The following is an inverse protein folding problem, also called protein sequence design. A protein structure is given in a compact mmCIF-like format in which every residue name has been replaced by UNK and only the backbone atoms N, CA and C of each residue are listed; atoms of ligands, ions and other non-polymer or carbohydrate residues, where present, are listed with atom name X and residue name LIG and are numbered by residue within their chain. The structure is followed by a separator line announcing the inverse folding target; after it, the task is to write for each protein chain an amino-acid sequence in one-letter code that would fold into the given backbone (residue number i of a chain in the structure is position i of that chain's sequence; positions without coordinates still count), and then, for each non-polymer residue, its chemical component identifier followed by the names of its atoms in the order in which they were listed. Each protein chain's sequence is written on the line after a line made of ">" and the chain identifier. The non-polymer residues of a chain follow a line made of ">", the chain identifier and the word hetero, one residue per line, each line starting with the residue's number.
data_IF_257151178948
#
_entry.id   IF_257151178948
#
_cell.length_a   1.000
_cell.length_b   1.000
_cell.length_c   1.000
_cell.angle_alpha   90.00
_cell.angle_beta   90.00
_cell.angle_gamma   90.00
#
_symmetry.space_group_name_H-M   'P 1'
#
loop_
_entity.id
_entity.type
_entity.pdbx_description
1 polymer ?
#
# COMPACT_ATOMS: atom_id res chain seq x y z
N UNK A 1 7.93 32.42 11.76
CA UNK A 1 7.60 32.57 10.58
C UNK A 1 7.28 31.05 9.82
N UNK A 2 6.24 31.21 9.52
CA UNK A 2 5.22 30.13 9.57
C UNK A 2 5.95 29.86 7.83
N UNK A 3 6.16 29.11 7.20
CA UNK A 3 6.57 28.60 5.99
C UNK A 3 5.07 28.34 5.39
N UNK A 4 4.69 29.20 4.42
CA UNK A 4 3.58 29.60 3.65
C UNK A 4 3.53 28.19 2.33
N UNK A 5 2.97 27.13 3.27
CA UNK A 5 2.48 25.83 2.39
C UNK A 5 2.19 26.46 0.88
N UNK A 6 2.48 25.61 0.39
CA UNK A 6 1.81 26.36 -1.35
C UNK A 6 0.73 25.21 -1.31
N UNK A 7 -0.85 25.75 -1.57
CA UNK A 7 -2.00 24.65 -1.48
C UNK A 7 -1.52 23.67 -2.91
N UNK A 8 -1.17 24.48 -3.70
CA UNK A 8 -0.86 24.20 -5.29
C UNK A 8 -0.23 22.50 -5.05
N UNK A 9 0.98 23.24 -4.34
CA UNK A 9 2.15 21.38 -4.30
C UNK A 9 1.80 20.41 -3.39
N UNK A 10 0.98 20.94 -2.99
CA UNK A 10 0.55 19.67 -1.83
C UNK A 10 -0.98 19.05 -2.74
N UNK A 11 -1.60 19.68 -3.06
CA UNK A 11 -2.93 18.82 -3.98
C UNK A 11 -1.60 18.56 -5.11
N UNK A 12 -0.47 18.44 -5.90
CA UNK A 12 -0.21 17.76 -6.68
C UNK A 12 0.42 16.27 -5.87
N UNK A 13 1.17 17.02 -4.85
CA UNK A 13 1.61 15.55 -4.55
C UNK A 13 0.58 14.73 -3.67
N UNK A 14 -0.39 15.01 -3.37
CA UNK A 14 -1.71 14.61 -3.11
C UNK A 14 -1.91 13.31 -3.99
N UNK A 15 -2.24 13.94 -5.61
CA UNK A 15 -2.69 13.46 -6.69
C UNK A 15 -1.62 12.10 -7.05
N UNK A 16 -0.03 12.87 -7.28
CA UNK A 16 1.00 11.92 -7.25
C UNK A 16 1.06 10.50 -6.33
N UNK A 17 0.87 10.89 -5.11
CA UNK A 17 0.55 9.77 -3.52
C UNK A 17 -0.86 9.20 -4.27
N UNK A 18 -1.69 9.55 -4.40
CA UNK A 18 -2.92 8.69 -5.09
C UNK A 18 -2.76 7.62 -5.97
N UNK A 19 -1.61 8.06 -7.06
CA UNK A 19 -1.55 7.47 -8.05
C UNK A 19 -1.00 6.06 -7.90
N UNK A 20 0.41 6.50 -7.26
CA UNK A 20 1.71 5.87 -6.46
C UNK A 20 0.73 4.54 -5.99
N UNK A 21 0.06 4.82 -5.09
CA UNK A 21 -0.95 4.13 -4.22
C UNK A 21 -1.11 3.59 -4.94
N UNK A 22 -2.36 3.15 -5.35
CA UNK A 22 -3.13 2.49 -6.59
C UNK A 22 -2.10 1.50 -7.51
N UNK A 23 -1.94 2.15 -8.00
CA UNK A 23 -0.28 1.04 -8.68
C UNK A 23 0.09 0.07 -7.77
N UNK A 24 0.94 0.62 -6.44
CA UNK A 24 1.37 -0.36 -5.71
C UNK A 24 0.25 -1.39 -5.11
N UNK A 25 -1.39 -0.80 -4.56
CA UNK A 25 -1.66 -1.60 -4.39
C UNK A 25 -1.92 -2.71 -4.93
N UNK A 26 -2.46 -2.38 -6.15
CA UNK A 26 -2.02 -3.15 -7.29
C UNK A 26 -1.37 -4.26 -7.86
N UNK A 27 -0.20 -4.04 -7.91
CA UNK A 27 0.98 -4.74 -7.85
C UNK A 27 0.97 -5.72 -6.33
N UNK A 28 0.38 -5.53 -5.47
CA UNK A 28 0.45 -6.06 -4.12
C UNK A 28 -0.71 -7.36 -4.27
N UNK A 29 -1.83 -6.66 -4.73
CA UNK A 29 -2.99 -7.96 -5.22
C UNK A 29 -2.44 -8.60 -6.10
N UNK A 30 -1.72 -8.70 -7.02
CA UNK A 30 -1.55 -9.91 -8.44
C UNK A 30 -0.27 -10.85 -7.38
N UNK A 31 0.89 -10.04 -6.38
CA UNK A 31 1.86 -10.81 -5.86
C UNK A 31 0.89 -11.81 -5.45
N UNK A 32 -0.06 -11.10 -4.20
CA UNK A 32 -1.06 -12.36 -3.08
C UNK A 32 -1.53 -13.02 -4.08
N UNK A 33 -2.36 -13.08 -4.81
CA UNK A 33 -2.85 -14.06 -5.48
C UNK A 33 -2.06 -15.13 -6.42
N UNK A 34 -1.03 -14.42 -6.69
CA UNK A 34 0.55 -15.82 -7.22
C UNK A 34 0.65 -16.32 -6.24
N UNK A 35 0.45 -15.62 -5.05
CA UNK A 35 0.95 -16.74 -3.87
C UNK A 35 -0.15 -17.58 -3.37
N UNK A 36 -0.98 -17.12 -3.42
CA UNK A 36 -2.18 -18.03 -3.05
C UNK A 36 -2.37 -19.33 -4.20
N UNK A 37 -1.91 -19.18 -5.52
CA UNK A 37 -2.27 -20.69 -6.24
C UNK A 37 -0.93 -21.35 -6.17
N UNK A 38 0.31 -20.64 -5.90
CA UNK A 38 1.49 -21.59 -5.37
C UNK A 38 1.24 -22.29 -4.26
N UNK A 39 0.68 -21.83 -3.31
CA UNK A 39 0.44 -22.03 -1.94
C UNK A 39 -0.79 -23.31 -2.02
N UNK A 40 -1.41 -23.15 -2.93
CA UNK A 40 -2.50 -24.06 -3.53
C UNK A 40 -2.47 -25.54 -4.13
N UNK A 41 -1.65 -25.82 -4.81
CA UNK A 41 -1.13 -26.93 -5.12
C UNK A 41 -0.21 -27.86 -3.96
N UNK A 42 -0.62 -29.31 -3.95
CA UNK A 42 -0.58 -30.19 -3.65
C UNK A 42 1.09 -30.25 -3.22
N UNK A 43 1.94 -29.95 -2.49
CA UNK A 43 3.41 -30.10 -2.36
C UNK A 43 3.56 -30.37 -0.99
N UNK A 44 4.49 -31.88 -1.19
CA UNK A 44 4.60 -32.99 0.09
C UNK A 44 6.05 -32.79 0.27
N UNK A 45 6.95 -31.83 0.14
CA UNK A 45 8.52 -31.64 0.30
C UNK A 45 8.43 -30.31 1.61
N UNK A 46 9.05 -30.81 2.71
CA UNK A 46 9.65 -29.54 3.80
C UNK A 46 9.85 -28.32 3.52
N UNK A 47 10.81 -28.20 1.71
CA UNK A 47 10.88 -26.70 1.17
C UNK A 47 9.73 -25.87 1.17
N UNK A 48 8.54 -26.77 0.06
CA UNK A 48 7.79 -26.29 0.03
C UNK A 48 6.89 -25.83 1.43
N UNK A 49 6.55 -26.73 2.51
CA UNK A 49 5.87 -25.84 3.58
C UNK A 49 6.59 -24.87 4.17
N UNK A 50 8.24 -24.89 4.06
CA UNK A 50 8.54 -23.79 4.35
C UNK A 50 8.72 -22.70 3.68
N UNK A 51 8.30 -22.73 2.57
CA UNK A 51 8.16 -21.61 1.28
C UNK A 51 6.91 -20.80 1.57
N UNK A 52 5.88 -21.76 2.14
CA UNK A 52 4.64 -21.09 2.59
C UNK A 52 4.47 -20.77 3.65
N UNK A 53 4.97 -20.98 4.38
CA UNK A 53 5.41 -19.81 5.88
C UNK A 53 6.04 -18.91 4.99
N UNK A 54 7.31 -18.73 4.57
CA UNK A 54 7.97 -17.45 4.17
C UNK A 54 6.58 -16.46 3.34
N UNK A 55 5.81 -16.93 2.48
CA UNK A 55 4.49 -16.26 1.43
C UNK A 55 3.61 -15.40 2.65
N UNK A 56 3.13 -16.83 3.59
CA UNK A 56 2.22 -16.01 4.55
C UNK A 56 2.48 -14.77 5.80
N UNK A 57 4.10 -14.67 5.46
CA UNK A 57 4.67 -13.77 6.27
C UNK A 57 4.93 -12.40 5.43
N UNK A 58 4.92 -12.68 4.26
CA UNK A 58 4.85 -11.42 2.96
C UNK A 58 3.75 -11.04 2.87
N UNK A 59 2.41 -11.69 2.76
CA UNK A 59 1.40 -11.45 2.82
C UNK A 59 0.95 -10.65 3.92
N UNK A 60 1.12 -10.80 5.25
CA UNK A 60 1.06 -10.02 6.01
C UNK A 60 1.72 -8.67 5.66
N UNK A 61 3.13 -8.53 5.70
CA UNK A 61 3.93 -7.45 5.31
C UNK A 61 3.01 -6.71 3.76
N UNK A 62 2.99 -7.31 3.26
CA UNK A 62 2.02 -6.41 1.75
C UNK A 62 0.60 -5.77 2.42
N UNK A 63 0.11 -6.47 3.29
CA UNK A 63 -1.31 -6.05 3.92
C UNK A 63 -0.93 -4.77 4.67
N UNK A 64 0.38 -4.97 5.96
CA UNK A 64 0.64 -3.88 6.21
C UNK A 64 1.27 -2.26 5.14
N UNK A 65 1.69 -2.35 4.53
CA UNK A 65 1.87 -1.51 3.65
C UNK A 65 0.86 -0.99 2.60
N UNK A 66 -0.01 -2.22 2.75
CA UNK A 66 -1.50 -1.19 2.06
C UNK A 66 -2.42 -0.54 3.10
N UNK A 67 -2.46 -0.67 4.53
CA UNK A 67 -2.87 0.05 5.22
C UNK A 67 -2.23 1.51 5.46
N UNK A 68 -0.83 1.28 5.51
CA UNK A 68 0.09 2.70 5.41
C UNK A 68 -0.19 3.75 4.65
N UNK A 69 -0.47 3.37 3.02
CA UNK A 69 -1.01 3.88 1.93
C UNK A 69 -2.11 4.65 2.13
N UNK A 70 -3.13 3.77 2.46
CA UNK A 70 -4.30 4.16 2.82
C UNK A 70 -4.24 5.28 3.88
N UNK A 71 -4.39 4.94 4.98
CA UNK A 71 -3.63 6.24 5.94
C UNK A 71 -2.79 7.74 5.68
N UNK A 72 -2.03 7.50 4.84
CA UNK A 72 -1.26 8.55 4.34
C UNK A 72 -2.26 8.98 3.20
N UNK A 73 -3.01 8.83 2.34
CA UNK A 73 -4.02 9.20 1.42
C UNK A 73 -4.80 9.95 2.32
N UNK A 74 -5.66 9.25 3.62
CA UNK A 74 -6.50 9.71 4.17
C UNK A 74 -6.03 10.96 4.85
N UNK A 75 -5.02 10.93 5.32
CA UNK A 75 -4.06 12.07 6.22
C UNK A 75 -3.96 13.37 5.44
N UNK A 76 -3.70 13.36 4.23
CA UNK A 76 -3.26 14.32 2.65
C UNK A 76 -4.74 14.95 2.44
N UNK A 77 -5.93 14.34 2.31
CA UNK A 77 -7.05 14.84 2.27
C UNK A 77 -7.85 15.31 2.88
N UNK A 78 -7.26 14.97 4.28
CA UNK A 78 -7.76 15.79 5.46
C UNK A 78 -7.54 17.14 5.21
N UNK A 79 -5.43 17.15 5.28
CA UNK A 79 -4.79 18.30 5.15
C UNK A 79 -5.34 19.10 4.00
N UNK A 80 -5.75 18.75 2.90
CA UNK A 80 -6.23 19.59 1.65
C UNK A 80 -7.48 20.07 2.07
N UNK A 81 -8.52 19.86 2.63
CA UNK A 81 -9.57 19.94 3.14
C UNK A 81 -9.71 20.63 4.25
N UNK A 82 -8.63 20.74 5.00
CA UNK A 82 -8.37 21.90 6.41
C UNK A 82 -8.32 22.89 5.81
N UNK A 83 -7.03 23.11 4.61
CA UNK A 83 -6.78 23.74 4.13
C UNK A 83 -7.72 25.11 3.11
N UNK A 84 -8.52 24.33 2.76
CA UNK A 84 -9.71 24.61 1.80
C UNK A 84 -10.92 25.42 2.60
N UNK A 85 -10.31 25.77 3.78
CA UNK A 85 -12.06 26.06 4.81
C UNK A 85 -11.34 27.23 5.89
N UNK A 86 -9.89 27.14 5.58
CA UNK A 86 -9.41 28.78 6.26
C UNK A 86 -9.55 29.78 4.74
#
# INVERSE_FOLDING_TARGET
>A
MGQKVDISEVIEFSDELKTASEIFKSKLKSVKESIERLSSMSHSSKTANEAKAYFEDLIKRLTSFNGLFTDLDDHLKKHVQSINRC
#
